data_IF_709202572634
#
_entry.id   IF_709202572634
#
_cell.length_a   1.000
_cell.length_b   1.000
_cell.length_c   1.000
_cell.angle_alpha   90.00
_cell.angle_beta   90.00
_cell.angle_gamma   90.00
#
_symmetry.space_group_name_H-M   'P 1'
#
loop_
_entity.id
_entity.type
_entity.pdbx_description
1 polymer ?
#
# COMPACT_ATOMS: atom_id res chain seq x y z
N UNK A 1 -1.71 -6.77 2.86
CA UNK A 1 -1.20 -8.08 2.33
C UNK A 1 -1.51 -9.21 2.82
N UNK A 2 -1.77 -9.46 4.15
CA UNK A 2 -2.27 -10.92 4.55
C UNK A 2 -3.69 -11.16 4.38
N UNK A 3 -4.45 -10.29 4.74
CA UNK A 3 -5.99 -10.31 4.72
C UNK A 3 -6.40 -10.46 3.02
N UNK A 4 -5.59 -9.83 2.27
CA UNK A 4 -6.10 -9.94 0.54
C UNK A 4 -5.21 -11.39 -0.32
N UNK A 5 -4.05 -11.95 0.56
CA UNK A 5 -4.00 -13.42 0.37
C UNK A 5 -4.77 -14.24 0.81
N UNK A 6 -5.12 -14.19 1.95
CA UNK A 6 -6.08 -15.01 2.15
C UNK A 6 -7.50 -15.25 1.68
N UNK A 7 -7.93 -13.94 1.10
CA UNK A 7 -9.28 -13.65 0.47
C UNK A 7 -9.04 -14.08 -1.07
N UNK A 8 -7.86 -13.78 -1.50
CA UNK A 8 -7.68 -14.35 -3.11
C UNK A 8 -7.70 -16.04 -3.21
N UNK A 9 -6.95 -16.40 -1.82
CA UNK A 9 -6.33 -18.02 -2.07
C UNK A 9 -8.07 -18.59 -1.90
N UNK A 10 -9.19 -18.33 -1.35
CA UNK A 10 -10.57 -18.29 -1.35
C UNK A 10 -11.08 -18.24 -2.78
N UNK A 11 -10.92 -17.14 -3.47
CA UNK A 11 -11.23 -17.66 -4.99
C UNK A 11 -10.71 -17.78 -5.84
N UNK A 12 -9.21 -18.21 -5.71
CA UNK A 12 -8.53 -19.49 -6.13
C UNK A 12 -9.30 -20.94 -6.29
N UNK A 13 -9.57 -21.42 -4.89
CA UNK A 13 -10.39 -22.88 -4.43
C UNK A 13 -11.29 -22.91 -4.75
N UNK A 14 -12.50 -21.57 -4.87
CA UNK A 14 -13.76 -21.52 -5.64
C UNK A 14 -13.44 -21.58 -7.05
N UNK A 15 -12.72 -21.39 -7.63
CA UNK A 15 -12.12 -21.06 -9.24
C UNK A 15 -11.60 -22.68 -9.93
N UNK A 16 -10.85 -23.05 -8.53
CA UNK A 16 -10.59 -24.37 -9.15
C UNK A 16 -11.55 -25.83 -9.05
N UNK A 17 -12.64 -25.33 -7.77
CA UNK A 17 -13.62 -26.20 -7.60
C UNK A 17 -14.04 -25.78 -9.04
N UNK A 18 -15.07 -24.70 -9.33
CA UNK A 18 -15.85 -24.76 -10.46
C UNK A 18 -15.61 -25.23 -11.76
N UNK A 19 -14.17 -25.03 -11.89
CA UNK A 19 -13.62 -25.55 -13.29
C UNK A 19 -13.50 -27.73 -12.92
N UNK A 20 -13.44 -27.92 -11.83
CA UNK A 20 -13.38 -29.44 -11.65
C UNK A 20 -11.97 -29.64 -11.45
N UNK A 21 -11.00 -28.90 -11.49
CA UNK A 21 -9.59 -29.22 -11.20
C UNK A 21 -9.36 -29.75 -9.56
N UNK A 22 -9.77 -30.80 -9.13
CA UNK A 22 -9.98 -31.32 -7.55
C UNK A 22 -8.56 -31.54 -7.61
N UNK A 23 -7.63 -32.27 -8.61
CA UNK A 23 -6.25 -32.41 -7.90
C UNK A 23 -5.70 -31.30 -7.92
N UNK A 24 -5.64 -30.07 -8.49
CA UNK A 24 -4.64 -28.81 -8.02
C UNK A 24 -5.25 -28.20 -7.15
N UNK A 25 -6.44 -28.14 -6.48
CA UNK A 25 -7.16 -27.84 -5.89
C UNK A 25 -6.54 -28.65 -4.09
N UNK A 26 -5.91 -29.73 -4.35
CA UNK A 26 -5.72 -30.45 -3.47
C UNK A 26 -4.46 -30.58 -2.85
N UNK A 27 -3.92 -30.20 -4.23
CA UNK A 27 -2.12 -29.59 -4.18
C UNK A 27 -2.31 -28.45 -3.97
N UNK A 28 -2.54 -27.10 -3.76
CA UNK A 28 -2.92 -26.05 -3.41
C UNK A 28 -3.23 -25.76 -2.15
N UNK A 29 -3.76 -26.43 -1.32
CA UNK A 29 -3.90 -26.72 0.03
C UNK A 29 -3.26 -27.23 0.65
N UNK A 30 -2.33 -28.38 0.39
CA UNK A 30 -1.21 -28.49 0.83
C UNK A 30 -0.17 -27.83 1.07
N UNK A 31 0.05 -27.53 -0.11
CA UNK A 31 1.41 -25.79 -0.36
C UNK A 31 0.59 -24.87 1.00
N UNK A 32 -0.52 -25.12 0.95
CA UNK A 32 -0.89 -23.21 1.87
C UNK A 32 -0.66 -23.97 3.30
N UNK A 33 -0.82 -25.26 3.13
CA UNK A 33 -0.79 -25.55 4.95
C UNK A 33 1.15 -25.91 5.30
N UNK A 34 1.82 -26.24 4.38
CA UNK A 34 3.04 -26.16 4.17
C UNK A 34 3.84 -24.98 4.57
N UNK A 35 3.44 -23.77 4.27
CA UNK A 35 3.57 -22.19 3.78
C UNK A 35 4.33 -21.89 4.78
N UNK A 36 5.56 -21.68 4.71
CA UNK A 36 6.56 -21.28 6.06
C UNK A 36 6.70 -19.36 5.78
N UNK A 37 6.09 -18.67 4.45
CA UNK A 37 5.70 -17.72 5.00
C UNK A 37 4.52 -17.20 5.47
N UNK A 38 3.74 -17.94 5.69
CA UNK A 38 2.49 -17.75 6.27
C UNK A 38 1.11 -17.17 6.14
N UNK A 39 1.31 -17.04 5.02
CA UNK A 39 0.20 -16.61 4.05
C UNK A 39 0.95 -14.57 4.56
N UNK A 40 2.21 -14.43 4.47
CA UNK A 40 2.87 -12.99 4.81
C UNK A 40 2.19 -12.60 6.03
N UNK A 41 1.44 -13.74 7.07
CA UNK A 41 0.80 -13.03 8.34
C UNK A 41 2.19 -12.93 9.43
N UNK A 42 2.57 -11.86 9.76
CA UNK A 42 3.94 -11.04 10.82
C UNK A 42 3.87 -11.72 12.01
N UNK A 43 2.45 -11.84 12.87
CA UNK A 43 1.81 -12.32 14.12
C UNK A 43 2.55 -13.90 13.80
N UNK A 44 1.97 -14.55 12.92
CA UNK A 44 2.16 -15.83 12.61
C UNK A 44 3.88 -16.22 12.31
N UNK A 45 4.51 -15.57 11.78
CA UNK A 45 6.04 -16.21 11.71
C UNK A 45 6.63 -15.94 13.05
N UNK A 46 6.29 -14.40 13.63
CA UNK A 46 6.59 -14.66 15.22
C UNK A 46 6.19 -15.25 15.79
N UNK A 47 5.24 -15.76 16.20
CA UNK A 47 4.39 -16.88 16.78
C UNK A 47 5.75 -18.33 16.15
N UNK A 48 5.68 -18.40 15.35
CA UNK A 48 6.36 -19.51 14.97
C UNK A 48 8.05 -19.73 15.60
N UNK A 49 8.22 -18.88 15.71
CA UNK A 49 9.99 -18.16 15.76
C UNK A 49 9.46 -18.64 17.43
N UNK A 50 8.61 -17.82 18.55
CA UNK A 50 8.67 -18.23 19.39
C UNK A 50 8.13 -19.20 20.15
N UNK A 51 7.30 -20.41 19.04
CA UNK A 51 6.92 -21.86 19.79
C UNK A 51 8.12 -22.44 19.08
N UNK A 52 8.98 -22.56 18.40
CA UNK A 52 10.82 -23.14 18.49
C UNK A 52 11.55 -22.92 19.19
N UNK A 53 11.38 -21.57 20.34
CA UNK A 53 12.42 -21.16 21.30
C UNK A 53 11.40 -22.11 22.53
N UNK A 54 10.30 -22.13 22.30
CA UNK A 54 9.76 -22.68 23.38
C UNK A 54 10.04 -24.59 23.66
N UNK A 55 10.06 -24.73 22.29
CA UNK A 55 10.20 -26.40 22.51
C UNK A 55 11.81 -26.66 22.28
N UNK A 56 12.61 -25.66 22.68
CA UNK A 56 14.55 -25.72 22.51
C UNK A 56 14.47 -26.82 20.98
N UNK A 57 13.99 -26.26 19.78
CA UNK A 57 14.48 -26.88 18.44
C UNK A 57 15.50 -25.63 17.69
N UNK A 58 16.75 -25.89 18.17
CA UNK A 58 17.97 -24.76 17.46
C UNK A 58 17.76 -25.18 16.44
N UNK A 59 17.69 -26.04 15.54
CA UNK A 59 18.57 -26.35 14.48
C UNK A 59 16.71 -26.04 13.48
N UNK A 60 15.64 -26.43 14.05
CA UNK A 60 14.21 -25.76 13.48
C UNK A 60 14.66 -24.10 13.50
N UNK A 61 14.92 -23.50 14.36
CA UNK A 61 14.71 -22.15 14.87
C UNK A 61 15.62 -21.58 14.10
N UNK A 62 17.43 -22.11 13.54
CA UNK A 62 18.16 -21.67 12.56
C UNK A 62 17.74 -21.56 11.25
N UNK A 63 17.16 -22.82 10.87
CA UNK A 63 16.65 -23.31 9.50
C UNK A 63 15.41 -22.07 8.68
N UNK A 64 14.85 -21.93 10.00
CA UNK A 64 13.54 -21.12 9.67
C UNK A 64 14.15 -19.90 9.34
N UNK A 65 14.95 -19.35 10.39
CA UNK A 65 15.59 -17.87 10.06
C UNK A 65 16.32 -17.76 8.52
N UNK A 66 16.89 -18.86 8.75
CA UNK A 66 17.92 -18.60 7.55
C UNK A 66 17.05 -19.28 5.97
N UNK A 67 15.86 -19.24 6.02
CA UNK A 67 14.67 -19.34 5.53
C UNK A 67 14.40 -18.01 4.75
N UNK A 68 14.18 -17.29 6.32
CA UNK A 68 13.31 -16.03 5.81
C UNK A 68 14.44 -14.87 4.94
N UNK A 69 15.89 -15.07 5.72
CA UNK A 69 16.86 -14.29 5.33
C UNK A 69 16.58 -14.91 3.01
N UNK A 70 16.88 -15.95 3.00
CA UNK A 70 17.10 -16.31 1.96
C UNK A 70 15.54 -16.10 1.27
N UNK A 71 14.19 -15.80 1.25
CA UNK A 71 13.49 -15.51 0.53
C UNK A 71 12.87 -14.24 0.88
N UNK A 72 12.90 -13.39 1.92
CA UNK A 72 12.55 -11.91 2.37
C UNK A 72 13.67 -10.95 2.12
N UNK A 73 14.29 -11.33 3.50
CA UNK A 73 15.54 -10.48 3.17
C UNK A 73 17.04 -10.39 2.06
N UNK A 74 17.02 -11.70 1.45
CA UNK A 74 17.89 -11.47 0.30
C UNK A 74 16.96 -10.13 -0.82
N UNK A 75 16.42 -10.12 -0.92
CA UNK A 75 15.37 -8.41 -1.53
C UNK A 75 15.55 -7.44 -1.43
N UNK A 76 16.45 -6.86 0.23
CA UNK A 76 16.48 -5.93 0.38
C UNK A 76 17.97 -5.29 0.13
N UNK A 77 17.80 -3.48 0.08
CA UNK A 77 19.34 -2.95 0.02
C UNK A 77 20.64 -3.70 0.90
N UNK A 78 21.46 -3.53 0.57
CA UNK A 78 22.57 -3.76 1.28
C UNK A 78 22.36 -3.21 2.96
N UNK A 79 21.99 -1.86 2.71
CA UNK A 79 21.96 -1.32 4.06
C UNK A 79 20.79 -1.41 5.35
N UNK A 80 20.29 -2.59 4.32
CA UNK A 80 19.76 -3.17 5.67
C UNK A 80 20.10 -3.99 6.39
N UNK A 81 21.43 -4.70 5.87
CA UNK A 81 22.08 -5.81 6.05
C UNK A 81 22.30 -5.93 7.81
N UNK A 82 23.18 -4.73 8.53
CA UNK A 82 23.18 -4.49 10.01
C UNK A 82 22.12 -4.71 10.85
N UNK A 83 20.62 -4.43 10.24
CA UNK A 83 19.42 -4.56 11.18
C UNK A 83 19.26 -6.12 11.19
N UNK A 84 18.88 -6.78 9.95
CA UNK A 84 18.75 -7.87 10.07
C UNK A 84 19.74 -8.75 10.90
N UNK A 85 21.08 -8.59 10.49
CA UNK A 85 22.02 -9.50 11.63
C UNK A 85 21.81 -8.56 13.23
N UNK A 86 21.46 -7.42 13.87
CA UNK A 86 21.18 -7.23 14.72
C UNK A 86 20.16 -8.46 14.90
N UNK A 87 18.75 -8.14 14.56
CA UNK A 87 17.75 -9.11 14.71
C UNK A 87 18.28 -10.36 15.05
N UNK A 88 18.94 -10.99 14.24
CA UNK A 88 19.82 -12.28 14.11
C UNK A 88 20.00 -12.66 15.51
N UNK A 89 21.26 -11.55 15.58
CA UNK A 89 21.97 -11.94 17.02
C UNK A 89 20.51 -11.70 18.27
N UNK A 90 20.10 -10.74 18.32
CA UNK A 90 18.34 -10.69 18.77
C UNK A 90 17.89 -11.89 19.58
N UNK A 91 17.73 -12.11 18.14
CA UNK A 91 16.96 -13.67 18.40
C UNK A 91 17.63 -14.92 19.46
N UNK A 92 18.76 -15.24 18.69
CA UNK A 92 19.59 -16.46 19.36
C UNK A 92 20.13 -16.05 20.73
N UNK A 93 20.30 -14.54 21.27
CA UNK A 93 20.52 -14.14 22.13
C UNK A 93 19.31 -14.54 23.83
N UNK A 94 18.17 -14.50 22.50
CA UNK A 94 16.47 -14.31 23.49
C UNK A 94 16.76 -15.79 23.52
N UNK A 95 16.71 -16.53 22.32
CA UNK A 95 16.69 -18.26 22.45
C UNK A 95 17.69 -18.70 23.86
N UNK A 96 18.88 -18.16 24.03
CA UNK A 96 20.04 -18.52 25.20
C UNK A 96 19.49 -17.76 26.73
N UNK A 97 19.10 -16.90 26.64
CA UNK A 97 18.39 -16.66 27.78
C UNK A 97 17.01 -17.35 28.10
N UNK A 98 16.05 -17.52 27.37
CA UNK A 98 15.44 -18.44 27.57
C UNK A 98 15.68 -19.67 28.35
N UNK A 99 16.49 -20.27 27.67
CA UNK A 99 16.77 -21.57 28.08
C UNK A 99 17.57 -21.75 29.18
N UNK A 100 18.18 -20.59 29.84
CA UNK A 100 18.90 -20.32 31.13
C UNK A 100 17.50 -20.04 31.93
N UNK A 101 16.96 -19.03 31.94
CA UNK A 101 15.31 -18.75 32.87
C UNK A 101 14.62 -20.32 33.06
N UNK A 102 14.58 -20.79 31.75
CA UNK A 102 13.97 -22.36 32.23
C UNK A 102 14.97 -23.18 33.05
N UNK A 103 16.01 -23.21 33.15
CA UNK A 103 16.76 -24.59 33.47
C UNK A 103 17.43 -25.24 32.69
N UNK A 104 17.14 -25.07 31.81
CA UNK A 104 17.52 -25.57 30.09
C UNK A 104 19.29 -25.37 29.97
N UNK A 105 19.90 -25.57 30.74
CA UNK A 105 21.58 -25.09 30.49
C UNK A 105 22.35 -26.68 29.66
N UNK A 106 20.98 -27.62 29.64
CA UNK A 106 21.80 -28.84 28.54
C UNK A 106 21.47 -27.93 27.41
N UNK A 107 20.37 -27.43 27.01
CA UNK A 107 20.15 -26.62 25.58
C UNK A 107 20.85 -25.10 25.48
N UNK A 108 21.27 -24.40 26.20
CA UNK A 108 22.61 -23.34 26.69
C UNK A 108 23.94 -24.01 25.92
N UNK A 109 24.44 -25.50 26.57
CA UNK A 109 25.50 -25.80 25.93
C UNK A 109 25.48 -26.45 24.62
N UNK A 110 24.05 -27.26 24.31
CA UNK A 110 24.48 -27.38 22.72
C UNK A 110 23.85 -26.25 21.86
N UNK A 111 23.77 -25.05 22.33
CA UNK A 111 23.26 -23.85 21.82
C UNK A 111 24.91 -23.12 21.11
N UNK A 112 26.18 -23.32 21.91
CA UNK A 112 27.28 -23.21 21.57
C UNK A 112 27.96 -23.82 21.15
N UNK A 113 27.58 -25.49 21.66
CA UNK A 113 28.82 -26.92 20.99
C UNK A 113 28.08 -26.46 19.48
N UNK A 114 26.83 -26.24 18.65
CA UNK A 114 26.27 -26.33 17.28
C UNK A 114 27.13 -24.71 16.58
N UNK A 115 27.18 -23.42 17.42
CA UNK A 115 27.32 -22.31 17.11
C UNK A 115 28.99 -21.66 17.38
N UNK A 116 29.69 -22.35 18.04
CA UNK A 116 30.61 -21.45 18.57
C UNK A 116 31.46 -20.88 17.82
N UNK A 117 31.79 -21.93 16.34
CA UNK A 117 33.29 -21.97 15.43
C UNK A 117 31.96 -20.81 14.45
N UNK A 118 30.75 -20.36 14.13
CA UNK A 118 30.56 -19.17 13.66
C UNK A 118 30.39 -17.93 14.44
N UNK A 119 30.00 -18.09 15.80
CA UNK A 119 29.89 -17.00 16.53
C UNK A 119 31.48 -16.55 17.50
N UNK A 120 32.61 -17.40 17.51
CA UNK A 120 33.87 -16.63 17.67
C UNK A 120 34.82 -15.99 17.39
N UNK A 121 33.89 -15.19 15.57
CA UNK A 121 34.68 -14.63 15.09
C UNK A 121 34.00 -13.65 15.16
N UNK A 122 32.91 -13.22 15.98
CA UNK A 122 31.73 -12.48 16.13
C UNK A 122 32.31 -11.08 17.65
N UNK A 123 32.34 -10.20 17.42
CA UNK A 123 33.09 -9.54 18.73
C UNK A 123 31.64 -9.57 20.06
N UNK A 124 30.74 -9.53 19.32
CA UNK A 124 29.26 -9.27 20.03
C UNK A 124 29.34 -10.35 21.09
N UNK A 125 29.48 -12.17 20.76
CA UNK A 125 29.27 -12.94 21.10
C UNK A 125 30.46 -13.31 22.47
N UNK A 126 31.64 -12.90 22.20
CA UNK A 126 32.92 -12.81 23.42
C UNK A 126 32.05 -12.81 24.43
N UNK A 127 31.59 -12.02 24.91
CA UNK A 127 31.52 -12.28 26.49
C UNK A 127 30.17 -13.49 26.55
N UNK A 128 29.24 -13.50 26.01
CA UNK A 128 27.85 -14.39 25.75
C UNK A 128 28.29 -15.83 26.21
N UNK A 129 29.61 -16.46 25.82
CA UNK A 129 29.82 -17.53 26.06
C UNK A 129 30.66 -18.10 27.16
N UNK A 130 30.57 -17.50 28.08
CA UNK A 130 30.69 -17.02 29.83
C UNK A 130 29.28 -17.40 30.18
N UNK A 131 28.18 -17.29 29.14
CA UNK A 131 27.02 -17.17 30.01
C UNK A 131 26.52 -18.30 31.11
N UNK A 132 26.56 -19.62 30.27
CA UNK A 132 26.02 -21.29 30.80
C UNK A 132 26.61 -21.24 31.98
N UNK A 133 27.59 -20.42 32.29
CA UNK A 133 28.62 -20.71 33.68
C UNK A 133 28.46 -19.90 34.73
N UNK A 134 27.50 -19.41 34.48
CA UNK A 134 27.37 -17.92 35.77
C UNK A 134 26.61 -18.78 36.43
N UNK A 135 26.45 -18.42 37.49
CA UNK A 135 25.52 -18.67 38.55
C UNK A 135 23.83 -18.02 39.12
N UNK A 136 24.03 -16.46 38.12
CA UNK A 136 23.52 -15.51 38.79
C UNK A 136 23.68 -14.54 37.48
N UNK A 137 23.41 -15.06 36.32
CA UNK A 137 23.51 -14.19 34.76
C UNK A 137 22.70 -13.04 34.93
N UNK A 138 21.16 -13.29 35.90
CA UNK A 138 20.10 -11.78 35.73
C UNK A 138 21.10 -10.66 36.69
N UNK A 139 21.84 -10.66 37.54
CA UNK A 139 22.73 -9.92 38.24
C UNK A 139 23.52 -9.54 37.83
N UNK A 140 24.21 -9.61 36.48
CA UNK A 140 25.66 -9.61 36.05
C UNK A 140 25.14 -8.13 35.15
N UNK A 141 25.79 -6.95 35.58
CA UNK A 141 25.50 -5.63 34.67
C UNK A 141 25.36 -5.94 33.39
N UNK A 142 25.96 -6.91 32.71
CA UNK A 142 26.28 -6.91 31.18
C UNK A 142 25.30 -7.46 30.64
N UNK A 143 24.43 -8.74 31.47
CA UNK A 143 23.30 -9.57 30.75
C UNK A 143 22.45 -9.27 31.29
N UNK A 144 22.03 -8.39 32.77
CA UNK A 144 20.85 -8.13 33.37
C UNK A 144 19.73 -7.51 32.96
N UNK A 145 20.05 -6.60 31.30
CA UNK A 145 18.64 -6.60 30.32
C UNK A 145 18.29 -7.06 29.76
N UNK A 146 19.11 -8.09 29.13
CA UNK A 146 18.33 -9.04 28.63
C UNK A 146 17.76 -10.12 29.19
N UNK A 147 17.74 -9.97 30.54
CA UNK A 147 17.11 -11.45 31.28
C UNK A 147 15.47 -10.16 31.70
N UNK A 148 15.28 -9.11 31.41
CA UNK A 148 14.28 -8.50 31.67
C UNK A 148 13.12 -8.72 30.45
N UNK A 149 12.03 -8.98 30.64
CA UNK A 149 10.58 -9.15 29.83
C UNK A 149 10.59 -7.97 29.21
N UNK A 150 10.93 -6.72 29.72
CA UNK A 150 11.11 -5.66 29.01
C UNK A 150 11.59 -5.60 27.70
N UNK A 151 13.11 -6.42 27.64
CA UNK A 151 13.76 -6.33 26.28
C UNK A 151 13.20 -7.53 25.59
N UNK A 152 12.86 -8.30 26.10
CA UNK A 152 11.90 -9.35 25.28
C UNK A 152 10.75 -8.94 24.72
N UNK A 153 9.87 -8.27 24.99
CA UNK A 153 8.92 -7.56 24.53
C UNK A 153 9.20 -6.73 23.51
N UNK A 154 10.09 -6.28 23.85
CA UNK A 154 10.57 -4.81 22.94
C UNK A 154 11.27 -5.13 21.73
N UNK A 155 12.30 -6.48 21.92
CA UNK A 155 12.63 -7.40 21.13
C UNK A 155 11.34 -8.09 19.50
N UNK A 156 10.80 -8.36 20.40
CA UNK A 156 9.81 -8.74 19.56
C UNK A 156 8.82 -7.67 18.78
N UNK A 157 8.69 -6.42 19.69
CA UNK A 157 7.89 -6.11 18.73
C UNK A 157 8.50 -5.21 17.55
N UNK A 158 9.96 -4.88 17.93
CA UNK A 158 10.85 -4.47 17.05
C UNK A 158 10.80 -5.30 15.44
N UNK A 159 11.08 -6.77 15.76
CA UNK A 159 10.82 -7.68 15.01
C UNK A 159 9.25 -7.94 14.09
N UNK A 160 8.78 -7.85 14.73
CA UNK A 160 7.15 -7.53 14.50
C UNK A 160 7.07 -6.61 13.40
N UNK A 161 7.43 -5.38 13.38
CA UNK A 161 7.68 -3.87 13.32
C UNK A 161 8.34 -4.13 11.57
N UNK A 162 9.72 -4.52 11.71
CA UNK A 162 10.13 -4.90 10.29
C UNK A 162 10.01 -5.53 9.22
N UNK A 163 9.46 -6.66 10.14
CA UNK A 163 8.36 -7.32 9.41
C UNK A 163 7.40 -7.10 8.39
N UNK A 164 6.73 -5.91 9.18
CA UNK A 164 5.38 -5.70 9.01
C UNK A 164 5.60 -4.03 7.80
N UNK A 165 6.90 -3.67 7.83
CA UNK A 165 7.43 -2.93 6.77
C UNK A 165 7.66 -3.73 6.15
N UNK A 166 8.28 -4.34 5.39
CA UNK A 166 8.70 -5.38 4.92
C UNK A 166 8.06 -5.60 3.59
N UNK A 167 6.77 -6.02 4.26
CA UNK A 167 5.90 -6.85 3.69
C UNK A 167 5.05 -5.28 2.77
N UNK A 168 5.05 -4.15 3.05
CA UNK A 168 4.42 -3.12 2.74
C UNK A 168 5.31 -2.84 1.67
N UNK A 169 6.29 -3.11 1.90
CA UNK A 169 7.13 -2.49 0.35
C UNK A 169 7.53 -3.46 -0.65
N UNK A 170 6.67 -4.85 -0.25
CA UNK A 170 7.25 -5.61 -1.10
C UNK A 170 6.29 -5.93 -2.64
N UNK A 171 6.34 -6.07 -3.53
CA UNK A 171 6.20 -5.79 -4.99
C UNK A 171 4.89 -7.01 -4.54
N UNK A 172 3.61 -6.53 -4.63
CA UNK A 172 2.19 -6.79 -4.69
C UNK A 172 2.08 -7.90 -5.78
N UNK A 173 1.59 -8.85 -6.28
CA UNK A 173 1.34 -9.42 -7.22
C UNK A 173 -0.33 -9.14 -8.00
N UNK A 174 -0.46 -8.74 -9.09
CA UNK A 174 -1.66 -8.43 -10.09
C UNK A 174 -2.65 -8.85 -9.00
N UNK A 175 -3.07 -10.36 -9.18
CA UNK A 175 -4.13 -10.85 -8.80
C UNK A 175 -4.86 -10.38 -7.25
N UNK A 176 -3.92 -10.06 -6.62
CA UNK A 176 -4.01 -9.60 -4.79
C UNK A 176 -4.87 -7.95 -4.83
N UNK A 177 -4.38 -7.31 -5.75
CA UNK A 177 -4.92 -5.89 -6.34
C UNK A 177 -6.18 -6.31 -7.03
N UNK A 178 -6.38 -6.93 -7.72
CA UNK A 178 -7.70 -7.03 -8.80
C UNK A 178 -8.59 -6.66 -8.67
N UNK A 179 -9.68 -6.45 -7.20
CA UNK A 179 -10.33 -6.17 -6.70
C UNK A 179 -10.41 -4.88 -6.16
N UNK A 180 -9.04 -4.48 -5.52
CA UNK A 180 -9.03 -2.90 -5.26
C UNK A 180 -8.84 -1.67 -6.52
N UNK A 181 -8.30 -2.52 -7.73
CA UNK A 181 -7.90 -1.82 -8.38
C UNK A 181 -9.71 -1.80 -9.48
N UNK A 182 -10.17 -2.63 -9.63
CA UNK A 182 -11.59 -2.41 -10.15
C UNK A 182 -12.31 -1.34 -9.13
N UNK A 183 -12.33 -1.64 -7.92
CA UNK A 183 -13.48 -0.14 -7.14
C UNK A 183 -12.27 0.75 -7.53
N UNK A 184 -11.45 1.19 -7.45
CA UNK A 184 -10.46 2.38 -7.97
C UNK A 184 -11.22 3.03 -9.01
N UNK A 185 -10.97 1.56 -10.10
CA UNK A 185 -11.74 2.44 -11.80
C UNK A 185 -13.23 2.77 -11.52
N UNK A 186 -14.13 2.01 -10.92
CA UNK A 186 -14.90 2.23 -10.77
C UNK A 186 -15.17 3.33 -10.26
N UNK A 187 -14.87 3.97 -8.87
CA UNK A 187 -14.79 5.19 -8.24
C UNK A 187 -14.34 6.32 -9.04
N UNK A 188 -13.09 6.55 -10.21
CA UNK A 188 -12.89 7.12 -10.69
C UNK A 188 -13.98 7.23 -12.34
N UNK A 189 -14.58 6.39 -12.56
CA UNK A 189 -15.34 6.23 -13.66
C UNK A 189 -16.31 7.37 -13.26
N UNK A 190 -16.91 6.84 -11.74
CA UNK A 190 -18.28 7.46 -11.32
C UNK A 190 -18.06 9.17 -10.91
N UNK A 191 -16.62 9.43 -10.60
CA UNK A 191 -16.42 10.77 -10.44
C UNK A 191 -16.11 11.21 -11.40
N UNK A 192 -15.95 10.88 -12.98
CA UNK A 192 -15.96 11.50 -14.13
C UNK A 192 -17.55 11.71 -14.67
N UNK A 193 -18.08 10.86 -14.69
CA UNK A 193 -19.38 10.86 -14.94
C UNK A 193 -19.95 12.32 -14.25
N UNK A 194 -19.69 12.54 -13.14
CA UNK A 194 -19.96 13.47 -11.75
C UNK A 194 -19.67 14.99 -12.98
N UNK A 195 -18.36 15.18 -13.37
CA UNK A 195 -17.88 16.03 -13.72
C UNK A 195 -17.98 16.15 -15.24
N UNK A 196 -18.39 15.10 -16.00
CA UNK A 196 -19.14 15.51 -17.33
C UNK A 196 -19.92 15.76 -17.60
N UNK A 197 -21.19 15.72 -16.39
CA UNK A 197 -22.38 16.28 -15.39
C UNK A 197 -22.12 17.49 -15.52
N UNK A 198 -21.83 18.12 -14.43
CA UNK A 198 -21.16 19.06 -14.33
C UNK A 198 -20.98 20.39 -15.42
N UNK A 199 -19.89 19.56 -16.01
CA UNK A 199 -19.46 20.11 -17.51
C UNK A 199 -19.98 20.85 -18.58
N UNK A 200 -21.50 19.95 -18.72
CA UNK A 200 -22.50 19.93 -19.28
C UNK A 200 -23.51 20.93 -19.20
N UNK A 201 -23.69 20.43 -17.96
CA UNK A 201 -24.38 21.98 -17.04
C UNK A 201 -24.17 23.36 -17.02
N UNK A 202 -22.63 23.68 -17.06
CA UNK A 202 -22.13 24.95 -17.06
C UNK A 202 -22.12 25.42 -19.09
N UNK A 203 -22.29 24.49 -19.75
CA UNK A 203 -21.70 24.99 -20.54
C UNK A 203 -23.28 25.33 -21.13
N UNK A 204 -24.24 24.62 -20.67
CA UNK A 204 -25.57 24.57 -21.18
C UNK A 204 -26.04 26.35 -20.55
N UNK A 205 -25.53 26.30 -19.14
CA UNK A 205 -25.91 27.56 -18.54
C UNK A 205 -25.22 29.01 -19.32
N UNK A 206 -23.59 29.04 -19.90
CA UNK A 206 -22.91 29.89 -20.77
C UNK A 206 -23.36 29.91 -22.16
N UNK A 207 -24.31 29.06 -22.65
CA UNK A 207 -24.93 29.18 -23.50
C UNK A 207 -26.37 29.52 -23.59
N UNK A 208 -26.90 29.91 -22.46
CA UNK A 208 -27.99 30.89 -22.27
C UNK A 208 -27.70 31.84 -21.88
N UNK A 209 -26.82 32.19 -20.83
CA UNK A 209 -26.13 33.55 -20.95
C UNK A 209 -26.07 34.42 -22.19
N UNK A 210 -25.17 33.57 -23.44
CA UNK A 210 -25.37 34.16 -24.46
C UNK A 210 -26.07 34.45 -25.33
N UNK A 211 -27.01 34.06 -25.47
CA UNK A 211 -28.59 34.36 -25.81
C UNK A 211 -29.21 35.41 -25.70
N UNK A 212 -29.10 35.23 -23.69
CA UNK A 212 -29.54 36.14 -23.09
C UNK A 212 -29.34 38.15 -23.32
N UNK A 213 -27.47 37.65 -23.89
CA UNK A 213 -27.09 39.17 -24.27
C UNK A 213 -27.02 39.37 -25.66
N UNK A 214 -27.37 38.04 -26.55
CA UNK A 214 -27.77 38.58 -27.90
C UNK A 214 -29.02 39.86 -28.06
N UNK A 215 -30.27 38.80 -27.57
CA UNK A 215 -31.43 39.58 -27.42
C UNK A 215 -31.54 41.15 -27.24
N UNK A 216 -30.89 41.62 -26.50
CA UNK A 216 -30.82 43.18 -26.53
C UNK A 216 -30.59 43.50 -27.70
N UNK A 217 -29.39 43.28 -28.30
CA UNK A 217 -28.62 44.08 -29.49
C UNK A 217 -29.62 43.12 -30.74
N UNK A 218 -30.25 42.26 -31.22
CA UNK A 218 -30.87 42.21 -32.02
C UNK A 218 -32.27 42.85 -31.45
N UNK A 219 -32.82 43.35 -31.09
CA UNK A 219 -33.72 43.74 -30.67
C UNK A 219 -33.70 45.83 -30.68
N UNK A 220 -32.74 46.07 -30.67
CA UNK A 220 -32.30 47.28 -30.65
C UNK A 220 -31.91 47.68 -32.32
N UNK A 221 -31.45 46.34 -32.77
CA UNK A 221 -31.20 46.47 -34.16
C UNK A 221 -32.45 46.55 -35.03
N UNK A 222 -33.74 45.47 -34.58
CA UNK A 222 -34.65 45.70 -35.31
C UNK A 222 -35.51 46.74 -34.99
N UNK A 223 -35.89 47.43 -33.58
CA UNK A 223 -35.98 49.09 -33.20
C UNK A 223 -35.37 49.87 -34.38
N UNK A 224 -34.11 50.21 -34.47
CA UNK A 224 -33.46 50.58 -35.23
C UNK A 224 -33.63 50.64 -37.32
N UNK A 225 -34.53 50.61 -37.55
CA UNK A 225 -34.94 50.79 -38.72
C UNK A 225 -34.77 52.35 -39.31
N UNK A 226 -33.87 52.65 -39.95
CA UNK A 226 -33.12 53.79 -39.79
C UNK A 226 -33.73 54.00 -41.84
N UNK A 227 -34.46 55.37 -41.60
CA UNK A 227 -35.40 55.43 -43.08
C UNK A 227 -34.46 55.69 -44.17
N UNK A 228 -34.34 55.53 -45.25
CA UNK A 228 -33.94 55.11 -46.41
C UNK A 228 -33.32 56.62 -46.93
N UNK A 229 -32.05 56.95 -46.83
CA UNK A 229 -31.63 58.91 -46.95
C UNK A 229 -32.49 59.73 -47.79
N UNK A 230 -32.92 59.11 -48.58
CA UNK A 230 -33.98 59.97 -49.61
C UNK A 230 -35.08 60.85 -48.77
N UNK A 231 -35.55 59.55 -48.16
CA UNK A 231 -36.77 60.19 -47.00
C UNK A 231 -36.65 61.63 -45.69
N UNK A 232 -35.04 61.18 -45.70
CA UNK A 232 -34.88 62.62 -44.56
C UNK A 232 -34.59 63.76 -45.33
N UNK A 233 -34.32 64.24 -46.44
CA UNK A 233 -34.48 65.28 -47.61
C UNK A 233 -35.99 66.38 -47.29
N UNK A 234 -37.06 65.63 -47.31
CA UNK A 234 -38.51 65.91 -47.53
C UNK A 234 -38.74 67.21 -46.98
N UNK A 235 -38.20 67.79 -45.53
CA UNK A 235 -38.64 68.75 -45.11
C UNK A 235 -37.84 70.05 -45.21
N UNK A 236 -36.99 69.85 -46.35
CA UNK A 236 -37.02 71.71 -47.02
C UNK A 236 -37.36 71.41 -48.51
N UNK A 237 -38.62 71.36 -49.10
CA UNK A 237 -39.28 71.72 -49.76
C UNK A 237 -40.27 72.08 -50.03
N UNK A 238 -40.25 73.36 -48.58
CA UNK A 238 -41.37 73.94 -48.15
C UNK A 238 -41.33 75.35 -48.30
N UNK A 239 -40.36 75.77 -49.03
CA UNK A 239 -40.27 77.29 -49.10
C UNK A 239 -39.55 77.58 -50.80
N UNK A 240 -40.12 77.44 -51.97
CA UNK A 240 -40.02 78.22 -53.26
C UNK A 240 -41.29 78.38 -53.65
N UNK A 241 -41.84 79.66 -53.91
CA UNK A 241 -42.53 79.83 -54.69
C UNK A 241 -42.04 79.37 -56.33
N UNK A 242 -43.13 79.04 -56.82
CA UNK A 242 -42.71 79.43 -58.65
C UNK A 242 -43.96 78.23 -59.17
N UNK A 243 -44.39 78.76 -60.63
CA UNK A 243 -45.88 79.13 -60.88
C UNK A 243 -46.70 77.48 -61.74
N UNK A 244 -47.88 77.42 -61.27
CA UNK A 244 -48.62 76.76 -62.50
C UNK A 244 -48.40 77.04 -63.57
N UNK A 245 -47.97 76.81 -64.49
CA UNK A 245 -48.56 76.17 -65.92
C UNK A 245 -47.79 74.47 -66.64
N UNK A 246 -49.11 73.70 -67.26
CA UNK A 246 -48.86 72.72 -68.17
C UNK A 246 -47.43 71.97 -67.80
N UNK A 247 -47.93 70.94 -68.35
CA UNK A 247 -48.45 70.14 -69.53
C UNK A 247 -48.43 68.54 -69.47
N UNK A 248 -49.62 67.71 -69.08
CA UNK A 248 -50.17 67.40 -70.32
C UNK A 248 -49.49 66.96 -71.51
N UNK A 249 -49.51 65.23 -71.79
CA UNK A 249 -50.14 64.47 -72.89
C UNK A 249 -49.36 63.36 -72.96
N UNK A 250 -50.38 62.07 -72.83
CA UNK A 250 -49.85 60.93 -73.04
C UNK A 250 -48.78 60.37 -72.56
#
# INVERSE_FOLDING_TARGET
>A
MAEAVERTDELVREYLLFRGFTHTLRQLDAEIKADKEKGFRVDKIVDQLQQLMQVYDLAALRDYWSYLERRLFSRLEDIYRPTIHKLKTSLFRFYLVYTIQTNRNDKAQEFFAKQATELQNQAEWKDWFVLPFLPSPDTNPTFATYFSRQWADTFIVSLHNFLSVLFQCMPVPVILNFDAECQRTNQVQEENEVLRQKLFALQAEIHRLKKEEQQPEEEEALVQHKLPPYVSNMDRLGDSELPLTLWCVC
#
